data_IF_693582804209
#
_entry.id   IF_693582804209
#
_cell.length_a   1.000
_cell.length_b   1.000
_cell.length_c   1.000
_cell.angle_alpha   90.00
_cell.angle_beta   90.00
_cell.angle_gamma   90.00
#
_symmetry.space_group_name_H-M   'P 1'
#
loop_
_entity.id
_entity.type
_entity.pdbx_description
1 polymer ?
#
# COMPACT_ATOMS: atom_id res chain seq x y z
N UNK A 1 -7.08 -25.44 12.35
CA UNK A 1 -6.44 -24.70 12.04
C UNK A 1 -6.45 -23.80 10.54
N UNK A 2 -7.08 -22.55 11.63
CA UNK A 2 -8.13 -22.26 10.16
C UNK A 2 -7.98 -22.11 7.93
N UNK A 3 -8.00 -22.70 7.77
CA UNK A 3 -7.53 -22.47 6.22
C UNK A 3 -7.94 -21.53 5.49
N UNK A 4 -8.48 -20.81 5.88
CA UNK A 4 -8.68 -18.70 5.68
C UNK A 4 -7.54 -17.77 5.79
N UNK A 5 -7.31 -18.27 7.34
CA UNK A 5 -5.75 -17.99 7.99
C UNK A 5 -4.42 -18.16 6.99
N UNK A 6 -4.41 -19.81 6.75
CA UNK A 6 -3.31 -20.00 6.08
C UNK A 6 -3.49 -19.64 4.51
N UNK A 7 -4.33 -18.90 3.63
CA UNK A 7 -5.05 -18.46 2.68
C UNK A 7 -4.95 -17.43 2.90
N UNK A 8 -4.70 -16.41 3.86
CA UNK A 8 -4.41 -14.92 4.40
C UNK A 8 -3.32 -15.06 4.13
N UNK A 9 -2.57 -15.25 5.17
CA UNK A 9 -0.86 -15.57 5.40
C UNK A 9 -0.12 -16.00 3.67
N UNK A 10 -0.76 -16.95 2.69
CA UNK A 10 0.19 -17.65 1.90
C UNK A 10 -0.41 -16.78 0.42
N UNK A 11 -1.15 -15.75 0.37
CA UNK A 11 -1.42 -15.28 -0.41
C UNK A 11 0.01 -14.29 -0.98
N UNK A 12 -0.20 -13.91 -2.03
CA UNK A 12 0.69 -13.51 -2.74
C UNK A 12 1.34 -12.40 -2.38
N UNK A 13 2.24 -11.97 -1.76
CA UNK A 13 1.93 -10.57 -1.25
C UNK A 13 3.39 -9.92 -2.31
N UNK A 14 3.69 -10.37 -3.33
CA UNK A 14 4.55 -9.69 -4.62
C UNK A 14 3.99 -9.74 -5.81
N UNK A 15 4.53 -9.45 -6.73
CA UNK A 15 3.68 -9.29 -7.86
C UNK A 15 5.30 -8.70 -8.65
N UNK A 16 5.50 -9.33 -9.92
CA UNK A 16 6.62 -8.66 -11.23
C UNK A 16 5.34 -8.27 -11.69
N UNK A 17 5.90 -7.01 -12.09
CA UNK A 17 5.63 -5.77 -12.87
C UNK A 17 6.41 -5.09 -13.81
N UNK A 18 6.53 -5.11 -14.89
CA UNK A 18 7.16 -4.52 -16.08
C UNK A 18 7.22 -2.60 -16.50
N UNK A 19 8.27 -1.84 -16.18
CA UNK A 19 8.14 -1.25 -15.95
C UNK A 19 9.42 -0.50 -17.39
N UNK A 20 8.85 0.21 -18.26
CA UNK A 20 9.68 0.40 -19.30
C UNK A 20 10.70 -1.12 -20.02
N UNK A 21 11.68 -1.48 -19.76
CA UNK A 21 12.08 -2.17 -20.31
C UNK A 21 12.74 -3.30 -18.72
N UNK A 22 12.41 -2.75 -17.68
CA UNK A 22 13.22 -3.06 -16.16
C UNK A 22 11.92 -4.02 -15.54
N UNK A 23 12.89 -5.10 -14.97
CA UNK A 23 11.31 -5.87 -14.35
C UNK A 23 11.66 -5.68 -12.51
N UNK A 24 10.87 -5.20 -12.45
CA UNK A 24 10.15 -4.90 -10.96
C UNK A 24 9.75 -6.24 -10.10
N UNK A 25 9.85 -6.15 -9.03
CA UNK A 25 9.00 -6.85 -7.83
C UNK A 25 8.38 -5.91 -7.47
N UNK A 26 6.79 -5.46 -7.39
CA UNK A 26 6.23 -5.09 -6.30
C UNK A 26 5.65 -5.66 -5.02
N UNK A 27 6.18 -5.10 -3.91
CA UNK A 27 5.29 -6.15 -3.12
C UNK A 27 4.60 -4.94 -2.07
N UNK A 28 3.39 -5.67 -1.17
CA UNK A 28 3.20 -4.94 -0.20
C UNK A 28 3.54 -4.32 0.69
N UNK A 29 3.11 -3.65 1.44
CA UNK A 29 3.67 -2.87 2.62
C UNK A 29 2.85 -3.26 3.85
N UNK A 30 4.36 -3.56 4.93
CA UNK A 30 3.68 -3.99 6.04
C UNK A 30 2.88 -2.72 6.29
N UNK A 31 2.00 -3.42 7.49
CA UNK A 31 1.23 -1.81 7.78
C UNK A 31 1.83 -0.73 8.90
N UNK A 32 3.15 -0.80 9.09
CA UNK A 32 4.38 -0.43 9.74
C UNK A 32 4.70 0.82 8.49
N UNK A 33 5.14 0.35 7.46
CA UNK A 33 5.33 1.08 5.82
C UNK A 33 4.59 1.85 5.86
N UNK A 34 3.32 1.09 5.74
CA UNK A 34 2.06 2.29 5.30
C UNK A 34 1.83 3.23 6.06
N UNK A 35 1.95 3.03 7.51
CA UNK A 35 1.77 4.26 8.67
C UNK A 35 3.06 5.38 8.83
N UNK A 36 3.99 4.91 8.45
CA UNK A 36 5.33 6.05 8.09
C UNK A 36 5.33 6.66 7.11
N UNK A 37 4.91 6.13 5.54
CA UNK A 37 4.29 6.74 4.54
C UNK A 37 3.32 8.10 4.94
N UNK A 38 2.26 7.73 5.27
CA UNK A 38 1.25 8.40 5.26
C UNK A 38 1.71 9.60 6.25
N UNK A 39 2.17 9.22 7.49
CA UNK A 39 2.77 10.23 8.10
C UNK A 39 4.12 11.52 7.12
N UNK A 40 4.94 10.80 6.69
CA UNK A 40 6.14 11.56 5.85
C UNK A 40 5.05 12.07 4.80
N UNK A 41 3.31 11.85 4.19
CA UNK A 41 2.74 12.26 3.03
C UNK A 41 1.95 13.42 4.19
N UNK A 42 1.86 13.63 4.69
CA UNK A 42 1.17 14.40 6.12
C UNK A 42 1.99 15.25 6.57
N UNK A 43 3.40 15.52 6.34
CA UNK A 43 4.11 16.51 6.58
C UNK A 43 4.63 17.09 5.57
N UNK A 44 4.54 16.58 3.69
CA UNK A 44 4.19 17.31 2.85
C UNK A 44 3.70 18.66 2.69
N UNK A 45 4.35 19.87 2.65
CA UNK A 45 3.71 21.36 2.59
C UNK A 45 3.61 20.96 0.84
N UNK A 46 2.34 20.60 0.54
CA UNK A 46 2.11 20.69 -0.89
C UNK A 46 0.57 21.73 -0.86
N UNK A 47 0.61 22.63 -1.59
CA UNK A 47 -0.32 23.56 -1.40
C UNK A 47 -1.44 23.01 -2.51
N UNK A 48 -1.44 22.08 -3.91
CA UNK A 48 -2.05 21.49 -4.63
C UNK A 48 -2.36 19.90 -3.87
N UNK A 49 -3.85 19.76 -3.82
CA UNK A 49 -4.04 18.40 -3.64
C UNK A 49 -3.48 17.12 -4.56
N UNK A 50 -3.38 17.61 -6.14
CA UNK A 50 -3.09 16.97 -6.92
C UNK A 50 -1.57 16.39 -7.02
N UNK A 51 -0.69 17.43 -6.60
CA UNK A 51 0.78 17.37 -6.34
C UNK A 51 0.92 16.34 -5.32
N UNK A 52 0.41 16.79 -3.76
CA UNK A 52 0.40 15.77 -3.10
C UNK A 52 -0.12 14.31 -3.09
N UNK A 53 -1.36 13.90 -3.94
CA UNK A 53 -1.74 12.79 -4.14
C UNK A 53 -0.12 11.93 -5.10
N UNK A 54 -0.04 13.00 -6.16
CA UNK A 54 1.22 12.12 -7.13
C UNK A 54 2.18 11.77 -5.95
N UNK A 55 2.92 12.85 -5.62
CA UNK A 55 4.08 12.49 -4.03
C UNK A 55 3.57 11.46 -2.94
N UNK A 56 2.61 11.08 -3.30
CA UNK A 56 2.25 9.89 -2.25
C UNK A 56 2.26 8.91 -2.87
N UNK A 57 2.09 8.52 -4.29
CA UNK A 57 1.94 7.26 -5.56
C UNK A 57 3.14 7.16 -5.73
N UNK A 58 4.48 8.09 -5.45
CA UNK A 58 5.45 8.18 -6.23
C UNK A 58 6.43 7.46 -4.94
N UNK A 59 6.09 7.88 -3.64
CA UNK A 59 6.33 7.30 -2.90
C UNK A 59 6.12 6.30 -1.94
N UNK A 60 4.90 5.61 -2.39
CA UNK A 60 4.16 4.21 -2.01
C UNK A 60 5.23 3.40 -3.43
N UNK A 61 5.38 3.83 -4.29
CA UNK A 61 6.03 2.95 -5.55
C UNK A 61 7.32 2.63 -5.21
N UNK A 62 8.40 3.88 -4.88
CA UNK A 62 9.53 3.85 -4.15
C UNK A 62 9.44 2.43 -3.22
N UNK A 63 8.83 2.54 -2.60
CA UNK A 63 8.75 1.03 -1.11
C UNK A 63 8.41 -0.15 -1.68
N UNK A 64 7.56 -0.47 -2.30
CA UNK A 64 6.97 -1.17 -3.35
C UNK A 64 7.32 -2.06 -4.22
N UNK A 65 7.94 -1.39 -4.96
CA UNK A 65 8.92 -1.73 -5.93
C UNK A 65 10.58 -2.02 -5.34
N UNK A 66 10.99 -2.95 -5.54
CA UNK A 66 12.24 -3.62 -5.75
C UNK A 66 12.70 -4.54 -6.81
N UNK A 67 13.48 -4.48 -7.25
CA UNK A 67 14.77 -4.96 -8.46
C UNK A 67 15.74 -6.06 -7.75
N UNK A 68 16.02 -6.92 -8.15
CA UNK A 68 16.47 -8.29 -7.57
C UNK A 68 16.69 -8.27 -6.32
N UNK A 69 15.44 -7.88 -5.25
CA UNK A 69 15.62 -7.84 -3.79
C UNK A 69 15.92 -6.44 -3.17
N UNK A 70 16.46 -5.13 -3.98
CA UNK A 70 17.04 -3.96 -3.68
C UNK A 70 15.86 -3.15 -4.20
N UNK A 71 16.07 -1.73 -3.14
CA UNK A 71 15.09 -0.69 -3.77
C UNK A 71 14.87 -0.17 -5.35
N UNK A 72 13.75 -0.21 -6.00
CA UNK A 72 14.03 -0.19 -7.84
C UNK A 72 14.61 1.97 -7.86
N UNK A 73 14.08 2.50 -7.08
CA UNK A 73 14.18 3.86 -7.01
C UNK A 73 14.91 4.62 -5.59
N UNK A 74 16.04 5.01 -5.85
CA UNK A 74 16.67 5.62 -4.82
C UNK A 74 15.62 6.65 -3.95
N UNK A 75 14.96 7.63 -4.47
CA UNK A 75 13.85 8.54 -3.65
C UNK A 75 12.80 8.46 -4.68
N UNK A 76 11.71 9.16 -3.94
CA UNK A 76 10.13 9.30 -4.92
C UNK A 76 10.28 10.24 -5.90
N UNK A 77 11.18 11.73 -5.82
CA UNK A 77 11.54 11.95 -7.35
C UNK A 77 12.37 11.10 -8.34
N UNK A 78 12.51 10.13 -8.06
CA UNK A 78 13.63 8.88 -9.09
C UNK A 78 12.10 8.84 -9.64
N UNK A 79 11.62 8.48 -8.63
CA UNK A 79 9.85 7.93 -9.57
C UNK A 79 9.16 8.65 -10.30
N UNK A 80 9.54 9.96 -9.76
CA UNK A 80 8.33 10.99 -10.83
C UNK A 80 9.62 11.15 -11.97
N UNK A 81 10.81 11.47 -11.96
CA UNK A 81 11.66 11.76 -13.25
C UNK A 81 11.40 10.31 -14.53
N UNK A 82 11.53 9.28 -13.34
CA UNK A 82 11.49 7.59 -14.32
C UNK A 82 10.19 7.90 -15.28
N UNK A 83 9.07 7.86 -14.37
CA UNK A 83 7.85 7.11 -14.44
C UNK A 83 7.04 8.39 -14.88
N UNK A 84 5.90 8.74 -16.39
CA UNK A 84 4.93 9.35 -16.60
C UNK A 84 3.66 9.47 -15.33
N UNK A 85 2.84 10.44 -15.01
CA UNK A 85 1.50 10.72 -14.38
C UNK A 85 0.92 9.19 -14.35
N UNK A 86 0.84 9.09 -16.03
CA UNK A 86 -0.23 7.88 -16.40
C UNK A 86 0.41 5.99 -15.95
N UNK A 87 1.90 5.91 -15.93
CA UNK A 87 2.57 5.56 -15.36
C UNK A 87 2.38 4.92 -13.79
N UNK A 88 2.55 6.44 -13.16
CA UNK A 88 2.31 5.87 -12.12
C UNK A 88 1.29 5.06 -11.40
N UNK A 89 0.06 5.86 -11.94
CA UNK A 89 -1.47 5.76 -11.83
C UNK A 89 -1.83 4.39 -12.05
N UNK A 90 -0.86 4.11 -12.93
CA UNK A 90 -1.40 2.53 -13.60
C UNK A 90 -0.75 1.57 -12.39
N UNK A 91 0.77 1.82 -12.04
CA UNK A 91 1.32 1.14 -10.96
C UNK A 91 0.51 0.53 -9.52
N UNK A 92 -0.05 2.03 -9.18
CA UNK A 92 -0.23 1.81 -8.06
C UNK A 92 -1.89 1.64 -8.22
N UNK A 93 -2.75 1.22 -9.30
CA UNK A 93 -3.48 0.28 -9.30
C UNK A 93 -3.67 -1.04 -9.26
N UNK A 94 -2.43 -1.54 -9.92
CA UNK A 94 -1.57 -2.61 -9.77
C UNK A 94 -1.34 -2.99 -8.08
N UNK A 95 -1.09 -2.23 -7.44
CA UNK A 95 -0.24 -2.41 -6.55
C UNK A 95 -2.17 -2.39 -5.18
N UNK A 96 -2.79 -2.18 -5.55
CA UNK A 96 -4.03 -1.78 -4.97
C UNK A 96 -4.71 -3.48 -5.22
N UNK A 97 -4.95 -3.86 -6.68
CA UNK A 97 -5.47 -5.42 -7.04
C UNK A 97 -4.12 -6.18 -6.45
N UNK A 98 -2.82 -5.57 -5.77
CA UNK A 98 -2.26 -6.53 -5.05
C UNK A 98 -2.73 -6.53 -3.78
N UNK A 99 -3.25 -5.72 -3.10
CA UNK A 99 -3.51 -5.37 -1.98
C UNK A 99 -5.29 -6.28 -1.56
N UNK A 100 -5.83 -6.56 -2.30
CA UNK A 100 -6.76 -7.45 -2.33
C UNK A 100 -7.68 -6.94 -1.62
N UNK A 101 -7.51 -5.00 -1.58
CA UNK A 101 -9.09 -4.67 -1.39
C UNK A 101 -9.26 -3.38 -1.77
N UNK A 102 -10.63 -3.44 -2.00
CA UNK A 102 -11.65 -1.91 -2.47
C UNK A 102 -11.63 -0.75 -1.34
N UNK A 103 -10.30 -0.09 -0.84
CA UNK A 103 -10.20 0.99 -0.20
C UNK A 103 -8.80 1.73 -0.10
N UNK A 104 -8.71 2.19 -0.97
CA UNK A 104 -7.83 4.10 -1.12
C UNK A 104 -9.00 4.82 -1.23
N UNK A 105 -9.82 4.92 -1.01
CA UNK A 105 -11.15 5.56 -0.74
C UNK A 105 -11.48 5.80 0.23
N UNK A 106 -10.67 6.73 1.53
CA UNK A 106 -10.86 7.06 2.20
C UNK A 106 -12.50 7.33 2.63
N UNK A 107 -13.40 6.66 2.98
CA UNK A 107 -14.53 6.89 3.93
C UNK A 107 -15.01 5.47 4.97
N UNK A 108 -14.76 3.90 4.40
CA UNK A 108 -15.24 3.14 4.84
C UNK A 108 -14.22 2.11 5.99
N UNK A 109 -13.47 3.29 6.26
CA UNK A 109 -12.60 2.26 7.77
C UNK A 109 -13.11 2.09 9.06
N UNK A 110 -14.03 2.89 9.26
CA UNK A 110 -14.80 3.42 10.66
C UNK A 110 -15.29 2.35 11.08
N UNK A 111 -16.12 1.18 10.30
CA UNK A 111 -17.19 0.53 10.64
C UNK A 111 -16.86 -0.82 10.93
N UNK A 112 -15.79 -0.99 10.41
CA UNK A 112 -14.96 -2.60 10.42
C UNK A 112 -14.00 -3.20 11.68
N UNK A 113 -13.83 -1.84 12.58
CA UNK A 113 -12.72 -1.33 13.77
C UNK A 113 -13.88 -1.59 14.62
N UNK A 114 -15.55 -1.15 15.02
CA UNK A 114 -16.21 -1.31 15.92
C UNK A 114 -17.26 -2.46 16.19
N UNK A 115 -17.33 -3.54 14.56
CA UNK A 115 -17.73 -4.72 14.60
C UNK A 115 -16.20 -5.68 15.35
N UNK A 116 -15.45 -5.53 15.06
CA UNK A 116 -14.32 -6.33 15.67
C UNK A 116 -14.48 -6.23 17.39
N UNK A 117 -14.76 -5.04 17.77
CA UNK A 117 -14.77 -4.34 19.27
C UNK A 117 -16.06 -5.09 19.82
N UNK A 118 -17.20 -5.40 19.25
CA UNK A 118 -18.04 -6.24 19.86
C UNK A 118 -17.79 -7.26 19.94
N UNK A 119 -17.54 -8.35 18.64
CA UNK A 119 -16.61 -9.35 18.93
C UNK A 119 -16.31 -10.22 19.93
N UNK A 120 -15.36 -9.28 20.32
CA UNK A 120 -14.45 -9.22 21.48
C UNK A 120 -14.94 -8.98 22.90
N UNK A 121 -16.22 -8.27 23.09
CA UNK A 121 -16.74 -8.06 24.12
C UNK A 121 -18.42 -8.55 25.06
N UNK A 122 -18.22 -9.46 24.58
CA UNK A 122 -18.80 -10.89 24.75
C UNK A 122 -18.05 -11.96 25.76
N UNK A 123 -17.05 -11.65 26.46
CA UNK A 123 -16.94 -12.81 27.40
C UNK A 123 -17.79 -13.13 28.26
N UNK A 124 -18.45 -14.04 28.43
CA UNK A 124 -19.35 -14.35 30.10
C UNK A 124 -18.49 -14.67 30.84
N UNK A 125 -18.18 -13.26 31.37
CA UNK A 125 -17.73 -13.80 33.07
C UNK A 125 -18.55 -14.90 33.83
N UNK A 126 -18.24 -16.30 33.56
CA UNK A 126 -18.99 -17.51 34.55
C UNK A 126 -18.24 -17.02 35.68
N UNK A 127 -19.11 -16.52 36.70
CA UNK A 127 -19.34 -16.51 38.24
C UNK A 127 -20.26 -17.14 38.82
#
# INVERSE_FOLDING_TARGET
MDELLLNFLGREREKTVRIGERTCAMRLLSARETLSLRREIAQLDCADEEERALRANAALLKRSLTEGGEAAFASAEDVENALSVGEINELVRCYALLDGAENLSSEDGREKVEALKKAWSTRPTNG
#
